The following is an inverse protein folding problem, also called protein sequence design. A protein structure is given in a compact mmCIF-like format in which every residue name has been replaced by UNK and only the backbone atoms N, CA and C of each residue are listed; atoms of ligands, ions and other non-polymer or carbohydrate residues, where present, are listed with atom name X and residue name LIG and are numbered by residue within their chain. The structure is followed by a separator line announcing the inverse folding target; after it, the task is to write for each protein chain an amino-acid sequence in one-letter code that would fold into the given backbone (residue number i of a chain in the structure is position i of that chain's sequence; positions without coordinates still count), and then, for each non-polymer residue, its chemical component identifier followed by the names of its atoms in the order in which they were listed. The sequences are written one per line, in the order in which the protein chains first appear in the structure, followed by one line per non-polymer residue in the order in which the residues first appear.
data_IF_182243639006
#
_entry.id   IF_182243639006
#
_cell.length_a   1.000
_cell.length_b   1.000
_cell.length_c   1.000
_cell.angle_alpha   90.00
_cell.angle_beta   90.00
_cell.angle_gamma   90.00
#
_symmetry.space_group_name_H-M   'P 1'
#
loop_
_entity.id
_entity.type
_entity.pdbx_description
1 polymer ?
#
# COMPACT_ATOMS: atom_id res chain seq x y z
N UNK A 1 4.02 -7.50 -23.24
CA UNK A 1 4.38 -7.37 -21.78
C UNK A 1 5.03 -5.93 -21.96
N UNK A 2 4.49 -4.47 -21.49
CA UNK A 2 5.27 -3.35 -21.31
C UNK A 2 5.96 -3.08 -20.44
N UNK A 3 6.77 -3.84 -20.31
CA UNK A 3 7.88 -3.06 -19.06
C UNK A 3 9.34 -3.53 -19.26
N UNK A 4 10.19 -3.27 -20.39
CA UNK A 4 11.33 -4.30 -21.00
C UNK A 4 12.49 -3.17 -20.21
N UNK A 5 12.13 -2.73 -18.82
CA UNK A 5 13.04 -2.39 -18.32
C UNK A 5 13.11 -1.35 -16.79
N UNK A 6 13.54 -1.94 -15.94
CA UNK A 6 13.46 -1.58 -14.16
C UNK A 6 13.25 -0.23 -14.32
N UNK A 7 14.51 0.21 -14.90
CA UNK A 7 14.09 2.18 -14.68
C UNK A 7 12.67 2.61 -15.21
N UNK A 8 11.81 1.73 -16.19
CA UNK A 8 10.39 2.47 -16.03
C UNK A 8 9.59 1.98 -14.73
N UNK A 9 9.63 0.83 -14.72
CA UNK A 9 9.50 0.32 -13.49
C UNK A 9 9.06 1.58 -11.86
N UNK A 10 10.82 1.59 -12.22
CA UNK A 10 10.82 2.69 -10.91
C UNK A 10 10.12 4.01 -11.23
N UNK A 11 10.28 4.25 -12.59
CA UNK A 11 9.69 5.90 -12.70
C UNK A 11 8.09 6.16 -12.34
N UNK A 12 7.45 4.68 -12.86
CA UNK A 12 5.76 4.31 -12.90
C UNK A 12 5.39 4.34 -11.18
N UNK A 13 6.52 3.51 -10.54
CA UNK A 13 5.88 3.51 -8.95
C UNK A 13 6.57 4.81 -8.24
N UNK A 14 7.30 6.09 -8.97
CA UNK A 14 7.43 7.19 -8.32
C UNK A 14 6.20 8.05 -8.75
N UNK A 15 5.57 7.82 -10.11
CA UNK A 15 4.65 8.67 -10.99
C UNK A 15 3.05 8.25 -9.42
N UNK A 16 2.95 6.63 -9.20
CA UNK A 16 1.98 5.76 -8.47
C UNK A 16 1.81 6.46 -7.07
N UNK A 17 3.02 6.85 -6.53
CA UNK A 17 2.95 7.48 -5.31
C UNK A 17 2.55 8.88 -5.16
N UNK A 18 3.10 9.81 -6.00
CA UNK A 18 2.71 10.97 -6.18
C UNK A 18 1.24 11.22 -5.96
N UNK A 19 0.84 10.21 -7.17
CA UNK A 19 -0.58 10.25 -7.24
C UNK A 19 -1.55 9.80 -5.92
N UNK A 20 -1.10 8.91 -5.31
CA UNK A 20 -1.07 9.10 -3.96
C UNK A 20 -0.95 10.12 -2.85
N UNK A 21 -0.56 11.12 -3.47
CA UNK A 21 0.21 12.36 -2.27
C UNK A 21 0.88 11.64 -1.80
N UNK A 22 1.82 10.58 -1.95
CA UNK A 22 3.16 10.28 -0.95
C UNK A 22 4.22 10.65 -1.79
N UNK A 23 5.13 11.35 -1.43
CA UNK A 23 6.57 11.92 -1.47
C UNK A 23 7.37 10.89 -1.69
N UNK A 24 8.26 9.96 -2.90
CA UNK A 24 8.79 8.97 -3.05
C UNK A 24 10.42 8.99 -2.15
N UNK A 25 10.61 7.93 -1.52
CA UNK A 25 11.87 7.77 -0.68
C UNK A 25 12.99 7.55 -1.60
N UNK A 26 14.70 8.23 -1.20
CA UNK A 26 15.19 8.27 -2.34
C UNK A 26 15.76 7.15 -2.19
N UNK A 27 15.82 6.42 -0.63
CA UNK A 27 16.83 5.33 -1.08
C UNK A 27 15.81 3.78 -0.95
N UNK A 28 14.83 4.21 -1.29
CA UNK A 28 13.64 3.24 -1.54
C UNK A 28 12.72 3.27 -2.41
N UNK A 29 12.68 3.16 -3.81
CA UNK A 29 12.22 3.52 -4.80
C UNK A 29 10.63 3.03 -4.69
N UNK A 30 10.21 2.21 -3.91
CA UNK A 30 8.71 1.10 -3.78
C UNK A 30 8.01 1.79 -2.73
N UNK A 31 8.61 2.65 -2.04
CA UNK A 31 8.02 3.89 -0.44
C UNK A 31 7.96 4.98 -0.72
N UNK A 32 6.77 5.67 -0.33
CA UNK A 32 7.21 6.80 -0.07
C UNK A 32 6.26 7.09 1.56
N UNK A 33 6.46 8.47 1.47
CA UNK A 33 5.90 8.98 3.04
C UNK A 33 5.00 9.84 2.75
N UNK A 34 3.29 10.03 3.10
CA UNK A 34 2.54 10.90 3.22
C UNK A 34 2.24 11.34 5.18
N UNK A 35 1.86 12.33 4.64
CA UNK A 35 1.50 13.07 6.19
C UNK A 35 0.17 13.27 5.20
N UNK A 36 -0.92 13.00 6.44
CA UNK A 36 -2.08 13.11 6.03
C UNK A 36 -2.90 14.66 6.52
N UNK A 37 -4.00 14.93 6.29
CA UNK A 37 -4.43 16.20 7.09
C UNK A 37 -4.64 16.15 8.35
N UNK A 38 -4.88 14.89 9.17
CA UNK A 38 -4.88 14.51 10.94
C UNK A 38 -3.56 14.31 11.48
N UNK A 39 -2.87 14.70 10.50
CA UNK A 39 -1.66 14.79 11.30
C UNK A 39 -0.79 13.09 11.01
N UNK A 40 -1.55 12.21 10.87
CA UNK A 40 -1.18 11.09 10.70
C UNK A 40 0.46 10.60 10.13
N UNK A 41 1.10 9.91 10.11
CA UNK A 41 2.38 9.84 9.50
C UNK A 41 2.21 8.24 8.88
N UNK A 42 1.92 8.33 6.97
CA UNK A 42 2.17 6.66 6.42
C UNK A 42 2.93 6.73 6.01
N UNK A 43 3.26 5.35 6.18
CA UNK A 43 4.50 4.49 5.24
C UNK A 43 3.65 4.21 3.56
N UNK A 44 4.01 4.69 2.71
CA UNK A 44 3.14 3.99 1.73
C UNK A 44 3.84 3.02 0.62
N UNK A 45 3.73 2.25 0.12
CA UNK A 45 4.65 0.49 -0.85
C UNK A 45 3.32 1.03 -2.01
N UNK A 46 4.37 0.80 -3.32
CA UNK A 46 3.66 0.78 -4.36
C UNK A 46 4.36 -0.58 -4.87
N UNK A 47 3.06 -1.38 -5.37
CA UNK A 47 3.64 -3.16 -5.47
C UNK A 47 4.19 -3.00 -7.07
N UNK A 48 4.46 -4.19 -7.26
CA UNK A 48 4.86 -4.42 -8.93
C UNK A 48 3.81 -4.36 -9.76
N UNK A 49 3.89 -4.20 -10.83
CA UNK A 49 2.84 -4.26 -11.85
C UNK A 49 2.59 -6.03 -12.23
N UNK A 50 3.31 -6.66 -11.97
CA UNK A 50 3.51 -8.34 -12.59
C UNK A 50 3.79 -9.15 -11.35
N UNK A 51 3.32 -8.75 -10.03
CA UNK A 51 3.72 -9.19 -9.05
C UNK A 51 2.54 -9.10 -8.21
N UNK A 52 1.34 -10.18 -7.54
CA UNK A 52 0.60 -10.30 -6.62
C UNK A 52 1.31 -9.90 -5.36
N UNK A 53 0.63 -9.24 -4.73
CA UNK A 53 1.41 -8.72 -3.23
C UNK A 53 0.53 -9.92 -2.11
N UNK A 54 1.78 -10.35 -1.40
CA UNK A 54 1.72 -11.15 -0.51
C UNK A 54 1.71 -10.65 0.73
N UNK A 55 0.67 -11.42 1.59
CA UNK A 55 0.51 -11.35 2.95
C UNK A 55 1.40 -11.09 4.11
N UNK A 56 2.50 -12.02 3.66
CA UNK A 56 3.73 -12.31 4.17
C UNK A 56 4.67 -11.27 3.89
N UNK A 57 4.50 -10.28 2.70
CA UNK A 57 5.38 -9.15 2.76
C UNK A 57 4.95 -8.02 2.86
N UNK A 58 3.18 -8.13 3.65
CA UNK A 58 2.95 -6.65 4.24
C UNK A 58 3.15 -7.04 5.45
N UNK A 59 3.53 -8.40 6.10
CA UNK A 59 3.56 -7.87 7.43
C UNK A 59 5.06 -7.52 7.92
N UNK A 60 6.06 -8.08 7.10
CA UNK A 60 7.83 -7.55 7.05
C UNK A 60 7.69 -6.32 6.78
N UNK A 61 6.36 -5.81 6.17
CA UNK A 61 6.76 -4.06 5.80
C UNK A 61 6.32 -3.35 6.71
N UNK A 62 5.26 -3.90 7.85
CA UNK A 62 4.65 -3.55 9.01
C UNK A 62 5.57 -3.57 10.17
N UNK A 63 6.69 -4.76 10.39
CA UNK A 63 7.38 -4.75 11.07
C UNK A 63 8.60 -3.91 10.55
N UNK A 64 8.58 -3.03 9.94
CA UNK A 64 9.77 -2.14 8.98
C UNK A 64 9.30 -0.47 9.44
N UNK A 65 8.24 -0.65 9.32
CA UNK A 65 7.38 1.04 9.33
C UNK A 65 7.36 1.00 10.62
N UNK A 66 7.28 -0.03 12.00
CA UNK A 66 7.47 0.14 13.08
C UNK A 66 8.84 1.28 13.50
N UNK A 67 10.02 0.82 12.86
CA UNK A 67 11.30 1.29 13.02
C UNK A 67 12.01 1.84 12.14
N UNK A 68 11.64 1.73 10.74
CA UNK A 68 11.99 2.85 9.71
C UNK A 68 12.31 4.38 10.17
N UNK A 69 13.50 4.87 9.55
CA UNK A 69 13.96 5.82 9.83
C UNK A 69 13.97 6.63 11.39
N UNK A 70 13.52 5.53 12.10
CA UNK A 70 12.82 6.13 13.65
C UNK A 70 11.96 7.03 14.32
N UNK A 71 11.15 7.09 12.35
CA UNK A 71 9.48 7.73 12.37
C UNK A 71 8.56 7.17 13.13
N UNK A 72 8.60 5.69 13.34
CA UNK A 72 7.53 5.26 14.09
C UNK A 72 5.97 5.13 12.96
N UNK A 73 5.95 5.35 11.82
CA UNK A 73 5.20 5.31 10.52
C UNK A 73 3.74 4.48 11.26
N UNK A 74 2.67 5.31 12.17
CA UNK A 74 1.46 4.68 12.43
C UNK A 74 0.62 4.03 11.27
N UNK A 75 0.28 4.20 9.78
CA UNK A 75 0.45 3.63 9.02
C UNK A 75 0.99 3.19 7.74
N UNK A 76 0.64 2.17 7.69
CA UNK A 76 1.06 1.15 6.20
C UNK A 76 0.28 1.53 5.30
N UNK A 77 0.46 1.66 4.50
CA UNK A 77 -0.63 1.98 3.29
C UNK A 77 -0.22 1.14 1.78
N UNK A 78 -0.82 -0.39 1.50
CA UNK A 78 -0.53 -0.96 0.39
C UNK A 78 -1.28 -0.99 -1.17
N UNK A 79 -0.44 0.28 -2.21
CA UNK A 79 -0.87 0.11 -3.16
C UNK A 79 -0.36 -1.09 -3.79
N UNK A 80 -1.27 -1.61 -4.38
CA UNK A 80 -0.96 -3.02 -5.17
C UNK A 80 -1.95 -3.11 -6.47
N UNK A 81 -1.54 -3.79 -7.62
CA UNK A 81 -2.08 -3.89 -9.04
C UNK A 81 -2.97 -5.35 -8.43
N UNK A 82 -2.67 -6.60 -8.09
CA UNK A 82 -2.97 -7.25 -7.54
C UNK A 82 -3.02 -8.00 -5.99
N UNK A 83 -3.09 -9.20 -5.26
CA UNK A 83 -2.99 -9.24 -4.09
C UNK A 83 -3.12 -10.85 -4.52
N UNK A 84 -2.41 -11.62 -3.34
CA UNK A 84 -2.48 -13.25 -3.59
C UNK A 84 -4.14 -13.28 -3.61
N UNK A 85 -4.42 -14.46 -3.62
CA UNK A 85 -5.64 -15.23 -4.15
C UNK A 85 -6.76 -14.83 -2.46
N UNK A 86 -6.37 -15.55 -1.63
CA UNK A 86 -5.97 -15.96 0.09
C UNK A 86 -5.64 -14.51 1.03
N UNK A 87 -5.36 -14.01 0.33
CA UNK A 87 -4.86 -11.79 1.14
C UNK A 87 -5.13 -11.93 2.30
N UNK A 88 -6.72 -11.50 2.51
CA UNK A 88 -7.01 -11.04 3.14
C UNK A 88 -7.02 -12.12 4.61
N UNK A 89 -7.68 -13.66 4.22
CA UNK A 89 -7.18 -14.41 5.21
C UNK A 89 -5.99 -15.36 5.71
N UNK A 90 -4.96 -14.73 5.16
CA UNK A 90 -3.57 -14.82 5.53
C UNK A 90 -2.89 -13.69 5.88
N UNK A 91 -3.35 -12.55 5.67
CA UNK A 91 -2.73 -11.47 6.72
C UNK A 91 -3.45 -11.61 7.80
N UNK A 92 -4.58 -11.51 8.01
CA UNK A 92 -5.49 -11.91 9.59
C UNK A 92 -4.85 -12.75 10.17
N UNK A 93 -4.38 -14.34 9.42
CA UNK A 93 -3.75 -15.07 10.33
C UNK A 93 -2.17 -14.34 10.97
N UNK A 94 -1.96 -13.79 10.03
CA UNK A 94 -0.38 -13.29 10.30
C UNK A 94 -0.33 -12.75 11.15
N UNK A 95 -1.27 -11.44 11.27
CA UNK A 95 -1.16 -10.60 12.33
C UNK A 95 -2.37 -11.19 14.01
N UNK A 96 -2.52 -11.89 13.80
CA UNK A 96 -2.95 -12.68 15.02
C UNK A 96 -1.70 -12.75 16.00
N UNK A 97 -2.03 -12.65 17.39
CA UNK A 97 -1.51 -12.66 18.61
C UNK A 97 -0.82 -14.21 18.75
N UNK A 98 0.43 -13.99 18.75
CA UNK A 98 1.41 -15.60 18.44
C UNK A 98 1.19 -16.39 17.32
N UNK A 99 0.91 -16.00 16.67
CA UNK A 99 0.86 -16.67 15.18
C UNK A 99 2.60 -16.30 14.28
N UNK A 100 2.99 -16.82 14.06
CA UNK A 100 4.37 -17.14 13.68
C UNK A 100 5.30 -17.57 14.31
N UNK A 101 6.34 -19.06 13.70
CA UNK A 101 7.14 -19.57 14.68
C UNK A 101 8.08 -18.85 15.73
N UNK A 102 8.90 -19.21 16.21
CA UNK A 102 9.73 -19.02 17.48
C UNK A 102 10.42 -17.90 17.35
N UNK A 103 10.67 -16.91 16.53
CA UNK A 103 11.40 -15.51 16.08
C UNK A 103 10.65 -14.23 16.17
N UNK A 104 9.37 -14.33 15.73
CA UNK A 104 8.56 -12.88 15.11
C UNK A 104 7.01 -12.82 16.10
N UNK A 105 7.13 -11.92 16.70
CA UNK A 105 5.84 -11.29 17.84
C UNK A 105 5.09 -10.50 16.59
N UNK A 106 3.97 -10.96 15.90
CA UNK A 106 3.14 -10.52 15.13
C UNK A 106 2.24 -9.39 15.97
N UNK A 107 2.37 -10.04 16.93
CA UNK A 107 1.62 -8.97 18.29
C UNK A 107 2.17 -8.02 18.66
N UNK A 108 2.90 -7.41 18.31
CA UNK A 108 3.88 -6.11 18.46
C UNK A 108 3.76 -5.17 17.24
N UNK A 109 3.01 -5.25 16.13
CA UNK A 109 2.53 -4.72 14.88
C UNK A 109 1.34 -4.09 15.37
N UNK A 110 2.10 -2.67 15.91
CA UNK A 110 0.94 -1.63 15.97
C UNK A 110 0.72 -0.79 15.01
N UNK A 111 1.18 -0.80 13.64
CA UNK A 111 1.08 0.13 12.58
C UNK A 111 -0.16 -0.73 11.95
N UNK A 112 -1.11 0.40 11.79
CA UNK A 112 -2.45 0.16 11.06
C UNK A 112 -2.20 -0.48 9.78
N UNK A 113 -2.55 -1.02 9.23
CA UNK A 113 -2.36 -1.78 7.72
C UNK A 113 -3.68 -1.41 6.82
N UNK A 114 -3.24 -0.38 5.63
CA UNK A 114 -4.39 -0.44 4.45
C UNK A 114 -4.28 -0.79 3.46
N UNK A 115 -4.98 -1.36 2.81
CA UNK A 115 -4.77 -2.16 1.57
C UNK A 115 -5.61 -1.22 0.51
N UNK A 116 -5.10 -1.12 -0.72
CA UNK A 116 -5.33 -0.37 -2.06
C UNK A 116 -5.40 -0.94 -2.97
N UNK A 117 -6.32 -0.98 -4.10
CA UNK A 117 -5.98 -1.45 -5.41
C UNK A 117 -5.70 0.07 -6.40
N UNK A 118 -4.92 -0.54 -6.56
CA UNK A 118 -4.49 0.44 -8.06
C UNK A 118 -5.30 0.13 -9.25
N UNK A 119 -5.86 1.37 -9.18
CA UNK A 119 -7.15 1.47 -10.69
C UNK A 119 -6.28 1.49 -11.93
N UNK A 120 -7.00 0.48 -13.28
CA UNK A 120 -6.17 0.13 -14.19
C UNK A 120 -6.05 1.36 -14.76
N UNK A 121 -7.07 2.67 -14.92
CA UNK A 121 -6.98 3.82 -15.62
C UNK A 121 -6.04 4.67 -14.85
N UNK A 122 -5.33 4.17 -14.02
CA UNK A 122 -3.60 4.45 -14.19
C UNK A 122 -2.55 5.00 -15.14
N UNK A 123 -2.85 3.37 -16.37
CA UNK A 123 -2.19 3.88 -17.39
C UNK A 123 -2.29 4.99 -18.15
N UNK A 124 -3.50 5.33 -18.31
CA UNK A 124 -3.84 6.54 -18.98
C UNK A 124 -3.27 8.21 -18.71
N UNK A 125 -3.17 7.81 -16.67
CA UNK A 125 -2.60 8.82 -16.14
C UNK A 125 -0.82 8.68 -16.17
N UNK A 126 -0.43 7.92 -16.30
CA UNK A 126 1.09 7.48 -16.51
C UNK A 126 1.65 7.67 -18.40
N UNK A 127 0.59 8.01 -18.90
CA UNK A 127 1.26 7.98 -20.42
C UNK A 127 0.60 9.51 -20.40
N UNK A 128 0.39 10.63 -19.67
CA UNK A 128 -0.29 12.02 -19.53
C UNK A 128 1.20 12.38 -18.28
N UNK A 129 1.40 11.95 -17.29
CA UNK A 129 2.00 12.50 -16.29
C UNK A 129 3.43 12.83 -16.98
N UNK A 130 4.00 14.00 -17.51
CA UNK A 130 5.12 14.28 -18.10
C UNK A 130 5.76 14.62 -17.32
N UNK A 131 5.26 15.68 -16.72
CA UNK A 131 5.96 16.65 -15.79
C UNK A 131 5.36 16.66 -14.29
N UNK A 132 5.79 17.17 -13.14
CA UNK A 132 5.48 17.55 -11.80
C UNK A 132 3.61 17.85 -11.69
N UNK A 133 3.53 19.10 -12.70
CA UNK A 133 2.60 19.61 -12.86
C UNK A 133 1.38 18.76 -13.25
N UNK A 134 1.80 18.52 -14.26
CA UNK A 134 0.81 17.01 -14.67
C UNK A 134 0.19 16.37 -13.88
N UNK A 135 1.06 15.83 -12.95
CA UNK A 135 0.86 14.44 -11.44
C UNK A 135 -0.48 15.31 -10.80
N UNK A 136 0.08 16.86 -9.99
CA UNK A 136 -0.53 17.37 -9.17
C UNK A 136 -1.74 17.35 -10.26
N UNK A 137 -2.08 18.00 -11.09
CA UNK A 137 -3.99 18.05 -11.92
C UNK A 137 -4.30 16.94 -11.66
N UNK A 138 -3.56 15.75 -12.09
CA UNK A 138 -4.12 14.02 -12.11
C UNK A 138 -4.57 13.85 -10.73
N UNK A 139 -3.80 13.80 -9.60
CA UNK A 139 -4.03 12.96 -8.27
C UNK A 139 -5.41 13.19 -7.54
N UNK A 140 -5.96 14.38 -7.82
CA UNK A 140 -7.11 14.60 -7.41
C UNK A 140 -8.15 13.93 -8.68
N UNK A 141 -7.93 13.33 -9.25
CA UNK A 141 -8.60 12.38 -10.26
C UNK A 141 -8.62 10.79 -10.11
N UNK A 142 -7.04 10.26 -9.59
CA UNK A 142 -7.73 9.25 -9.21
C UNK A 142 -7.39 9.01 -7.94
N UNK A 143 -8.72 7.19 -7.91
CA UNK A 143 -9.17 6.96 -6.61
C UNK A 143 -8.64 5.50 -6.28
N UNK A 144 -8.07 5.66 -5.25
CA UNK A 144 -6.86 4.16 -4.49
C UNK A 144 -8.48 3.65 -3.45
N UNK A 145 -8.92 2.69 -4.02
CA UNK A 145 -10.33 2.31 -3.21
C UNK A 145 -9.76 1.16 -2.41
N UNK A 146 -10.21 1.57 -1.39
CA UNK A 146 -9.95 0.37 0.33
C UNK A 146 -10.37 -0.89 -0.33
N UNK A 147 -9.23 -2.12 -0.33
CA UNK A 147 -9.88 -3.16 0.23
C UNK A 147 -10.38 -3.91 1.90
N UNK A 148 -10.99 -4.57 1.60
CA UNK A 148 -12.30 -5.08 0.51
C UNK A 148 -13.03 -4.68 -0.31
N UNK A 149 -13.59 -4.14 -0.92
CA UNK A 149 -14.63 -3.59 -1.99
C UNK A 149 -15.56 -3.70 -1.65
N UNK A 150 -16.39 -4.66 -0.81
CA UNK A 150 -17.73 -5.23 0.13
C UNK A 150 -17.01 -5.61 1.62
N UNK A 151 -16.72 -4.19 2.36
CA UNK A 151 -17.36 -4.84 4.02
C UNK A 151 -18.49 -4.78 4.36
N UNK A 152 -18.69 -6.42 3.69
CA UNK A 152 -20.27 -6.64 4.36
C UNK A 152 -20.46 -6.86 5.72
N UNK A 153 -21.10 -5.90 5.68
CA UNK A 153 -21.52 -5.18 7.32
C UNK A 153 -21.73 -6.92 8.10
N UNK A 154 -21.46 -7.12 9.59
CA UNK A 154 -21.49 -8.30 10.30
C UNK A 154 -23.01 -8.21 10.28
N UNK A 155 -23.84 -9.18 9.76
CA UNK A 155 -25.21 -9.27 10.00
C UNK A 155 -25.27 -8.80 11.74
N UNK A 156 -26.29 -7.67 11.80
CA UNK A 156 -27.18 -7.38 12.67
C UNK A 156 -28.50 -8.27 12.95
N UNK A 157 -28.07 -9.18 13.89
CA UNK A 157 -29.20 -10.07 14.51
C UNK A 157 -29.59 -9.56 15.46
N UNK A 158 -31.00 -8.48 14.75
CA UNK A 158 -31.74 -8.09 15.64
C UNK A 158 -32.56 -9.08 16.29
N UNK A 159 -32.38 -9.91 17.28
CA UNK A 159 -33.21 -10.56 18.70
C UNK A 159 -34.54 -10.02 18.72
N UNK A 160 -35.36 -10.90 18.22
CA UNK A 160 -36.59 -10.81 18.54
C UNK A 160 -37.33 -10.38 20.47
#
# INVERSE_FOLDING_TARGET
MIYLGGARIYEMQKIILKLYGAEPMANRKDLGVRKTEDGTLELVYCGYPDRAVAAHKVEDLAIEAATLDGAGYKRLVILAWDYEYNYDELLQTRLRPGYGGRARKASDIKTEIISRQIPPDIYEYLKQAKSEEDIERLSDKVKFLEKPYLRLRKAEVKGN
#
